data_IF_250974630597
#
_entry.id   IF_250974630597
#
_cell.length_a   1.000
_cell.length_b   1.000
_cell.length_c   1.000
_cell.angle_alpha   90.00
_cell.angle_beta   90.00
_cell.angle_gamma   90.00
#
_symmetry.space_group_name_H-M   'P 1'
#
loop_
_entity.id
_entity.type
_entity.pdbx_description
1 polymer ?
#
# COMPACT_ATOMS: atom_id res chain seq x y z
N UNK A 1 38.07 7.27 -26.77
CA UNK A 1 37.32 8.83 -26.96
C UNK A 1 35.74 7.69 -27.26
N UNK A 2 35.10 8.12 -26.22
CA UNK A 2 33.89 7.13 -26.08
C UNK A 2 32.95 8.38 -26.58
N UNK A 3 32.28 8.60 -27.82
CA UNK A 3 31.06 9.19 -27.39
C UNK A 3 29.89 9.45 -27.03
N UNK A 4 29.36 9.72 -25.95
CA UNK A 4 28.02 9.50 -25.46
C UNK A 4 27.20 10.28 -25.98
N UNK A 5 26.08 10.17 -26.57
CA UNK A 5 25.49 10.77 -27.37
C UNK A 5 24.43 11.14 -26.23
N UNK A 6 24.47 11.90 -25.70
CA UNK A 6 23.85 12.84 -24.75
C UNK A 6 22.43 12.87 -25.93
N UNK A 7 21.21 12.61 -25.75
CA UNK A 7 19.89 12.14 -26.26
C UNK A 7 19.07 13.00 -25.69
N UNK A 8 19.35 14.75 -25.47
CA UNK A 8 18.52 15.72 -24.78
C UNK A 8 16.63 15.67 -25.49
N UNK A 9 16.22 14.38 -25.38
CA UNK A 9 15.17 14.85 -25.91
C UNK A 9 14.48 15.75 -24.77
N UNK A 10 13.84 17.13 -25.25
CA UNK A 10 12.82 17.36 -24.31
C UNK A 10 11.52 16.50 -24.58
N UNK A 11 10.84 15.73 -23.57
CA UNK A 11 9.79 15.04 -23.00
C UNK A 11 8.83 16.34 -23.63
N UNK A 12 8.41 16.45 -24.54
CA UNK A 12 7.42 17.45 -24.44
C UNK A 12 5.83 16.91 -23.78
N UNK A 13 5.92 17.42 -22.34
CA UNK A 13 4.20 16.91 -21.68
C UNK A 13 3.40 17.00 -22.77
N UNK A 14 2.33 16.21 -22.64
CA UNK A 14 1.45 16.29 -23.57
C UNK A 14 0.16 17.40 -22.81
N UNK A 15 0.31 18.44 -24.27
CA UNK A 15 -0.69 19.64 -23.62
C UNK A 15 -2.40 18.72 -23.94
N UNK A 16 -2.88 19.28 -21.98
CA UNK A 16 -4.33 19.01 -22.10
C UNK A 16 -4.94 17.63 -22.22
N UNK A 17 -4.53 16.53 -22.05
CA UNK A 17 -4.50 15.38 -21.97
C UNK A 17 -4.23 14.82 -20.56
N UNK A 18 -5.38 14.05 -19.56
CA UNK A 18 -5.04 13.18 -18.84
C UNK A 18 -4.20 12.74 -17.82
N UNK A 19 -3.69 13.86 -17.01
CA UNK A 19 -2.82 14.27 -15.58
C UNK A 19 -3.74 13.78 -14.56
N UNK A 20 -2.55 12.73 -14.17
CA UNK A 20 -3.21 11.79 -12.68
C UNK A 20 -1.51 11.37 -12.13
N UNK A 21 -1.85 11.15 -10.60
CA UNK A 21 -0.71 11.17 -9.58
C UNK A 21 -0.89 9.22 -9.16
N UNK A 22 0.29 9.26 -8.96
CA UNK A 22 0.72 7.73 -8.22
C UNK A 22 0.75 8.35 -6.92
N UNK A 23 0.23 7.55 -5.92
CA UNK A 23 0.33 7.68 -4.51
C UNK A 23 1.82 7.61 -3.69
N UNK A 24 2.19 9.10 -3.34
CA UNK A 24 3.78 9.21 -3.04
C UNK A 24 4.46 8.43 -1.78
N UNK A 25 3.77 7.21 -1.11
CA UNK A 25 3.86 6.59 -0.20
C UNK A 25 3.76 5.23 -0.47
N UNK A 26 4.90 4.05 0.04
CA UNK A 26 4.43 3.22 -0.54
C UNK A 26 3.95 2.17 0.85
N UNK A 27 2.96 1.38 0.24
CA UNK A 27 2.12 0.35 1.04
C UNK A 27 0.45 1.35 1.27
N UNK A 28 0.56 2.39 1.11
CA UNK A 28 -0.66 2.85 0.96
C UNK A 28 -0.95 3.53 -0.55
N UNK A 29 -2.18 3.82 -0.36
CA UNK A 29 -2.70 4.60 -1.68
C UNK A 29 -3.64 5.61 -0.91
N UNK A 30 -4.73 6.18 -2.18
CA UNK A 30 -5.50 7.83 -2.44
C UNK A 30 -6.89 6.76 -1.31
N UNK A 31 -7.01 5.62 -1.65
CA UNK A 31 -8.57 5.08 -0.82
C UNK A 31 -8.11 4.56 0.81
N UNK A 32 -6.98 4.09 1.28
CA UNK A 32 -6.28 3.16 2.32
C UNK A 32 -6.16 4.46 3.26
N UNK A 33 -4.89 5.54 3.14
CA UNK A 33 -4.38 6.34 3.68
C UNK A 33 -4.39 6.87 4.71
N UNK A 34 -4.41 6.99 6.03
CA UNK A 34 -4.63 7.45 7.13
C UNK A 34 -4.77 8.89 6.69
N UNK A 35 -5.61 9.72 6.67
CA UNK A 35 -5.78 11.23 6.77
C UNK A 35 -6.42 12.13 8.12
N UNK A 36 -4.75 12.90 8.48
CA UNK A 36 -5.05 13.62 9.98
C UNK A 36 -5.89 15.41 9.50
N UNK A 37 -5.43 15.32 8.61
CA UNK A 37 -6.33 16.97 7.52
C UNK A 37 -6.59 16.55 5.54
N UNK A 38 -7.29 17.75 5.41
CA UNK A 38 -7.75 17.63 3.83
C UNK A 38 -7.81 19.08 3.73
N UNK A 39 -7.98 19.17 2.16
CA UNK A 39 -8.65 20.45 1.69
C UNK A 39 -9.53 20.52 1.91
N UNK A 40 -10.08 22.15 1.80
CA UNK A 40 -11.15 22.87 2.29
C UNK A 40 -11.87 23.29 0.83
N UNK A 41 -12.76 22.56 0.24
CA UNK A 41 -13.50 22.85 -0.66
C UNK A 41 -14.51 23.77 -0.72
N UNK A 42 -14.84 24.65 0.76
CA UNK A 42 -15.72 25.58 0.84
C UNK A 42 -14.97 27.10 0.79
N UNK A 43 -13.71 27.00 1.26
CA UNK A 43 -12.39 28.00 0.86
C UNK A 43 -12.96 29.08 -0.33
N UNK A 44 -13.77 30.26 -0.25
CA UNK A 44 -13.67 30.97 -1.58
C UNK A 44 -12.76 32.68 -1.62
N UNK A 45 -12.53 32.70 -0.76
CA UNK A 45 -11.46 33.41 -0.71
C UNK A 45 -9.73 34.04 0.24
N UNK A 46 -10.10 33.61 1.31
CA UNK A 46 -9.32 33.45 2.21
C UNK A 46 -9.50 32.19 3.35
N UNK A 47 -8.13 31.03 3.10
CA UNK A 47 -8.00 30.02 4.21
C UNK A 47 -8.82 29.58 5.24
N UNK A 48 -9.66 30.70 5.84
CA UNK A 48 -9.43 30.33 7.39
C UNK A 48 -10.79 30.88 7.84
N UNK A 49 -11.82 31.69 6.94
CA UNK A 49 -12.93 32.70 7.05
C UNK A 49 -14.51 32.28 7.13
N UNK A 50 -14.79 31.46 6.91
CA UNK A 50 -16.75 30.67 6.55
C UNK A 50 -17.33 30.06 7.86
N UNK A 51 -15.95 29.66 8.96
CA UNK A 51 -16.60 28.96 10.27
C UNK A 51 -16.70 27.48 9.70
N UNK A 52 -16.35 26.75 8.34
CA UNK A 52 -17.31 25.65 7.57
C UNK A 52 -15.33 24.77 7.22
N UNK A 53 -15.19 23.22 7.24
CA UNK A 53 -14.42 22.91 6.34
C UNK A 53 -15.47 22.16 5.36
N UNK A 54 -15.68 21.98 4.23
CA UNK A 54 -16.06 20.95 3.19
C UNK A 54 -14.61 20.37 2.85
N UNK A 55 -15.20 18.57 2.56
CA UNK A 55 -14.41 17.69 2.36
C UNK A 55 -14.88 17.45 0.83
N UNK A 56 -14.00 16.98 -0.14
CA UNK A 56 -14.73 16.20 -0.80
C UNK A 56 -15.41 15.44 -1.18
N UNK A 57 -15.99 14.63 -0.13
CA UNK A 57 -16.99 13.68 -0.21
C UNK A 57 -18.38 14.71 0.04
N UNK A 58 -18.34 15.99 0.36
CA UNK A 58 -19.08 17.09 0.65
C UNK A 58 -19.94 16.65 2.30
N UNK A 59 -19.15 15.86 2.90
CA UNK A 59 -19.06 16.63 4.14
C UNK A 59 -18.50 17.82 4.60
N UNK A 60 -19.78 18.09 5.83
CA UNK A 60 -19.09 19.87 6.35
C UNK A 60 -18.70 19.44 7.76
N UNK A 61 -18.00 20.20 8.19
CA UNK A 61 -17.16 20.72 9.38
C UNK A 61 -17.76 21.66 10.08
N UNK A 62 -18.36 22.28 11.16
CA UNK A 62 -18.29 23.46 11.40
C UNK A 62 -17.56 23.56 12.77
N UNK A 63 -17.13 24.81 12.83
CA UNK A 63 -16.31 25.27 13.91
C UNK A 63 -17.18 25.07 15.28
N UNK A 64 -16.38 24.62 16.32
CA UNK A 64 -16.76 24.62 17.38
C UNK A 64 -15.42 24.48 18.49
N UNK A 65 -15.67 26.11 18.74
CA UNK A 65 -14.48 26.68 19.78
C UNK A 65 -14.30 26.17 21.08
N UNK A 66 -13.27 25.13 21.37
CA UNK A 66 -13.23 24.59 22.27
C UNK A 66 -12.20 25.29 23.29
N UNK A 67 -11.54 26.53 23.32
CA UNK A 67 -11.28 27.33 23.35
C UNK A 67 -9.56 26.94 23.65
N UNK A 68 -8.47 27.53 22.88
CA UNK A 68 -7.34 26.72 22.81
C UNK A 68 -6.38 27.40 21.60
N UNK A 69 -4.95 26.37 21.49
CA UNK A 69 -4.27 26.76 21.03
C UNK A 69 -4.32 26.03 19.26
N UNK A 70 -5.43 25.54 18.98
CA UNK A 70 -5.99 24.50 18.10
C UNK A 70 -7.54 25.07 17.20
N UNK A 71 -7.36 25.41 16.37
CA UNK A 71 -8.52 25.45 15.34
C UNK A 71 -9.17 24.26 14.41
N UNK A 72 -9.75 24.08 15.12
CA UNK A 72 -10.80 22.58 14.82
C UNK A 72 -12.31 23.06 14.45
N UNK A 73 -12.41 21.77 13.74
CA UNK A 73 -14.51 21.48 12.86
C UNK A 73 -14.62 20.28 13.31
N UNK A 74 -15.44 20.41 14.08
CA UNK A 74 -16.34 19.03 14.30
C UNK A 74 -17.61 18.59 13.27
N UNK A 75 -17.70 17.66 12.85
CA UNK A 75 -19.07 17.20 12.10
C UNK A 75 -20.07 17.79 12.49
N UNK A 76 -21.32 17.91 11.78
CA UNK A 76 -22.59 18.34 12.19
C UNK A 76 -23.47 17.45 12.92
N UNK A 77 -22.97 16.01 13.01
CA UNK A 77 -23.88 15.11 14.12
C UNK A 77 -22.95 14.82 14.96
N UNK A 78 -21.65 15.33 15.37
CA UNK A 78 -20.45 15.36 16.09
C UNK A 78 -20.18 13.69 16.46
N UNK A 79 -19.88 13.02 15.12
CA UNK A 79 -19.35 11.78 14.38
C UNK A 79 -17.93 12.41 14.12
N UNK A 80 -16.88 11.39 13.97
CA UNK A 80 -15.63 11.53 13.33
C UNK A 80 -16.06 11.85 11.84
N UNK A 81 -15.23 12.60 11.19
CA UNK A 81 -15.02 12.61 9.56
C UNK A 81 -15.12 11.43 9.09
N UNK A 82 -15.57 10.90 7.75
CA UNK A 82 -15.15 10.19 6.61
C UNK A 82 -14.74 10.12 5.78
N UNK A 83 -13.68 10.83 6.01
CA UNK A 83 -13.02 10.77 4.69
C UNK A 83 -12.62 10.21 4.07
N UNK A 84 -12.96 9.25 2.74
CA UNK A 84 -12.13 7.74 2.66
C UNK A 84 -12.89 7.04 3.53
N UNK A 85 -13.41 7.51 4.89
CA UNK A 85 -13.26 6.43 6.15
C UNK A 85 -11.99 6.00 6.19
N UNK A 86 -11.14 6.55 6.12
CA UNK A 86 -9.56 6.86 7.01
C UNK A 86 -9.07 7.81 7.65
N UNK A 87 -9.84 8.56 8.09
CA UNK A 87 -9.85 10.46 9.01
C UNK A 87 -9.38 9.65 10.09
N UNK A 88 -8.39 9.81 10.81
CA UNK A 88 -7.88 9.11 12.02
C UNK A 88 -7.61 10.93 12.99
N UNK A 89 -8.34 11.73 12.53
CA UNK A 89 -8.01 13.07 13.87
C UNK A 89 -6.24 13.79 13.88
N UNK A 90 -6.10 14.65 14.34
CA UNK A 90 -5.54 15.83 14.38
C UNK A 90 -5.29 15.12 15.97
N UNK A 91 -4.03 14.41 16.69
CA UNK A 91 -3.46 14.22 17.59
C UNK A 91 -3.39 14.93 18.80
N UNK A 92 -3.21 16.60 18.54
CA UNK A 92 -2.57 17.13 19.44
C UNK A 92 -4.10 18.25 19.93
N UNK A 93 -5.15 18.11 19.16
CA UNK A 93 -6.37 18.47 19.25
C UNK A 93 -7.58 18.10 19.15
N UNK A 94 -7.96 17.08 19.93
CA UNK A 94 -9.03 16.37 20.72
C UNK A 94 -9.51 14.90 19.74
N UNK A 95 -8.60 14.41 19.07
CA UNK A 95 -8.67 13.31 18.40
C UNK A 95 -9.34 13.05 16.64
N UNK A 96 -9.97 12.16 16.63
CA UNK A 96 -10.36 11.58 15.38
C UNK A 96 -12.48 12.38 15.19
N UNK A 97 -12.36 12.86 15.74
CA UNK A 97 -14.12 14.07 15.97
C UNK A 97 -13.81 15.26 15.31
N UNK A 98 -12.60 16.06 15.30
CA UNK A 98 -12.15 16.65 15.10
C UNK A 98 -10.89 17.50 14.08
N UNK A 99 -11.65 17.69 12.88
CA UNK A 99 -10.48 18.37 11.28
C UNK A 99 -9.91 19.36 12.10
N UNK A 100 -8.53 19.33 12.52
CA UNK A 100 -8.06 20.70 13.14
C UNK A 100 -6.80 21.02 11.83
N UNK A 101 -7.12 22.30 11.45
CA UNK A 101 -6.44 23.03 10.10
C UNK A 101 -6.98 24.68 9.98
N UNK A 102 -5.69 25.16 9.57
CA UNK A 102 -5.72 26.66 9.78
C UNK A 102 -6.34 27.16 8.56
N UNK A 103 -6.22 26.23 7.25
CA UNK A 103 -6.68 26.58 5.85
C UNK A 103 -5.32 26.43 4.71
N UNK A 104 -4.37 25.23 5.20
CA UNK A 104 -3.72 24.95 4.44
C UNK A 104 -3.83 23.80 2.96
N UNK A 105 -3.29 24.44 2.05
CA UNK A 105 -4.14 23.92 0.67
C UNK A 105 -3.53 22.38 -0.19
N UNK A 106 -3.61 21.33 1.10
CA UNK A 106 -3.48 20.11 0.81
C UNK A 106 -3.92 19.02 1.53
N UNK A 107 -3.68 18.07 1.88
CA UNK A 107 -3.98 16.75 2.43
C UNK A 107 -2.56 16.76 3.25
N UNK A 108 -3.07 16.34 4.56
CA UNK A 108 -1.73 15.65 5.85
C UNK A 108 -1.93 14.06 5.79
N UNK A 109 -1.22 13.24 5.53
CA UNK A 109 -0.87 11.96 5.93
C UNK A 109 -0.22 11.91 7.04
N UNK A 110 -0.79 11.55 7.97
CA UNK A 110 0.30 11.03 9.25
C UNK A 110 1.05 9.64 9.13
N UNK A 111 2.15 10.10 9.15
CA UNK A 111 3.48 8.78 8.86
C UNK A 111 4.72 8.95 9.93
N UNK A 112 5.24 7.78 9.89
CA UNK A 112 6.33 7.94 11.01
C UNK A 112 7.82 8.77 10.05
N UNK A 113 8.13 9.25 11.34
CA UNK A 113 9.85 9.98 10.91
C UNK A 113 10.41 9.12 9.74
N UNK A 114 11.33 9.58 9.29
CA UNK A 114 12.01 8.75 7.63
C UNK A 114 11.19 7.52 7.56
N UNK A 115 9.86 8.12 6.77
CA UNK A 115 9.42 7.41 6.03
C UNK A 115 9.69 7.61 4.73
N UNK A 116 9.77 6.99 3.75
CA UNK A 116 10.03 6.77 1.84
C UNK A 116 9.07 7.81 1.28
N UNK A 117 9.21 9.14 0.72
CA UNK A 117 8.31 9.46 -0.52
C UNK A 117 9.03 9.78 -1.89
N UNK A 118 7.87 9.53 -2.28
CA UNK A 118 7.99 8.67 -3.63
C UNK A 118 7.66 10.21 -4.66
N UNK A 119 8.20 10.67 -5.25
CA UNK A 119 7.26 11.45 -7.01
C UNK A 119 5.85 11.22 -7.28
N UNK A 120 5.18 11.67 -7.33
CA UNK A 120 3.39 11.20 -7.91
C UNK A 120 3.53 11.31 -9.30
N UNK A 121 3.98 12.00 -9.78
CA UNK A 121 4.15 12.10 -11.16
C UNK A 121 5.50 12.53 -12.17
N UNK A 122 5.72 12.04 -13.34
CA UNK A 122 7.34 12.59 -13.78
C UNK A 122 7.16 14.32 -14.09
N UNK A 123 8.61 14.66 -13.93
CA UNK A 123 8.65 16.28 -13.56
C UNK A 123 10.03 16.86 -13.50
N UNK A 124 10.26 18.17 -12.98
CA UNK A 124 11.19 18.31 -12.74
C UNK A 124 11.45 18.86 -11.64
N UNK A 125 12.34 18.40 -10.82
CA UNK A 125 12.92 18.91 -9.29
C UNK A 125 12.85 20.70 -8.81
N UNK A 126 12.52 21.12 -8.25
CA UNK A 126 12.86 22.74 -7.68
C UNK A 126 13.00 22.61 -5.82
N UNK A 127 13.42 23.43 -5.20
CA UNK A 127 14.06 23.66 -4.14
C UNK A 127 12.93 25.07 -3.59
N UNK A 128 11.83 25.05 -4.01
CA UNK A 128 11.87 26.80 -3.43
C UNK A 128 11.97 27.39 -2.25
N UNK A 129 12.17 28.41 -2.33
CA UNK A 129 12.30 29.56 -1.54
C UNK A 129 10.72 30.21 -1.13
N UNK A 130 9.78 29.93 -2.03
CA UNK A 130 8.51 30.25 -1.67
C UNK A 130 7.70 29.77 -3.27
N UNK A 131 6.28 29.71 -2.61
CA UNK A 131 5.51 29.44 -3.63
C UNK A 131 3.98 29.68 -3.28
N UNK A 132 3.18 29.54 -4.79
CA UNK A 132 1.63 30.22 -4.02
C UNK A 132 1.22 29.74 -2.98
N UNK A 133 0.78 30.55 -2.11
CA UNK A 133 0.18 30.43 -0.85
C UNK A 133 1.43 30.19 0.58
N UNK A 134 2.62 30.33 0.39
CA UNK A 134 3.62 29.56 1.02
C UNK A 134 4.73 30.66 0.82
N UNK A 135 4.52 31.97 1.98
CA UNK A 135 6.28 32.50 1.62
C UNK A 135 7.45 32.51 1.69
N UNK A 136 7.99 31.21 2.78
CA UNK A 136 9.22 30.61 3.63
C UNK A 136 9.21 29.61 3.19
N UNK A 137 8.93 28.89 2.08
CA UNK A 137 8.86 26.98 1.93
C UNK A 137 10.15 26.75 2.32
N UNK A 138 11.15 26.92 2.23
CA UNK A 138 12.33 26.72 2.96
C UNK A 138 12.22 26.04 4.48
N UNK A 139 11.73 26.95 5.21
CA UNK A 139 11.58 26.54 7.11
C UNK A 139 10.25 25.24 7.14
N UNK A 140 9.68 25.12 6.40
CA UNK A 140 8.85 23.84 5.72
C UNK A 140 9.94 22.74 5.16
N UNK A 141 10.86 22.76 4.88
CA UNK A 141 11.58 22.20 4.00
C UNK A 141 10.83 21.17 2.78
N UNK A 142 10.60 22.03 1.86
CA UNK A 142 9.49 21.78 0.67
C UNK A 142 10.32 21.32 -0.73
N UNK A 143 9.66 20.55 -1.25
CA UNK A 143 10.23 19.75 -2.36
C UNK A 143 8.92 19.69 -3.63
N UNK A 144 9.17 20.71 -4.32
CA UNK A 144 8.69 20.99 -5.83
C UNK A 144 8.66 19.94 -7.04
N UNK A 145 7.95 19.67 -7.10
CA UNK A 145 7.63 18.97 -9.06
C UNK A 145 7.02 19.29 -9.56
N UNK A 146 7.75 20.29 -10.94
CA UNK A 146 6.57 20.64 -12.15
C UNK A 146 6.67 19.88 -13.20
N UNK A 147 5.14 19.76 -13.72
CA UNK A 147 5.29 18.79 -14.24
C UNK A 147 4.76 18.82 -15.55
N UNK A 148 4.99 20.62 -15.99
CA UNK A 148 4.94 21.26 -17.04
C UNK A 148 3.87 21.02 -17.97
N UNK A 149 2.64 20.32 -17.93
CA UNK A 149 1.60 20.84 -17.81
C UNK A 149 0.58 21.59 -17.28
N UNK A 150 1.67 22.64 -16.63
CA UNK A 150 0.81 23.79 -15.75
C UNK A 150 0.57 23.06 -14.24
N UNK A 151 0.76 21.30 -13.91
CA UNK A 151 0.25 20.88 -13.28
C UNK A 151 2.12 21.28 -11.97
N UNK A 152 2.06 21.25 -10.78
CA UNK A 152 2.61 20.86 -9.50
C UNK A 152 2.60 20.26 -8.36
N UNK A 153 3.43 19.70 -7.73
CA UNK A 153 3.29 18.61 -6.94
C UNK A 153 4.26 18.98 -6.14
N UNK A 154 3.70 19.17 -4.25
CA UNK A 154 4.70 19.67 -3.50
C UNK A 154 4.58 18.94 -2.11
N UNK A 155 5.60 18.86 -1.57
CA UNK A 155 5.74 17.73 -0.37
C UNK A 155 6.67 18.04 0.72
N UNK A 156 6.08 18.23 1.69
CA UNK A 156 6.14 19.74 3.13
C UNK A 156 6.52 18.63 3.68
N UNK A 157 7.15 19.40 4.82
CA UNK A 157 7.96 19.10 6.26
C UNK A 157 8.73 17.63 6.25
N UNK A 158 9.11 17.18 5.20
CA UNK A 158 10.58 16.59 4.51
C UNK A 158 11.70 16.79 5.64
N UNK A 159 12.12 15.55 5.94
CA UNK A 159 13.54 15.53 6.79
C UNK A 159 14.92 15.25 5.81
N UNK A 160 14.59 15.26 4.49
CA UNK A 160 15.60 15.29 3.90
C UNK A 160 15.33 14.62 2.84
N UNK A 161 15.83 15.67 1.56
CA UNK A 161 16.03 14.98 -0.02
C UNK A 161 16.73 13.82 -0.54
N UNK A 162 16.48 13.40 -1.68
CA UNK A 162 17.58 12.38 -2.19
C UNK A 162 18.02 12.76 -3.56
N UNK A 163 16.85 13.65 -3.63
CA UNK A 163 17.32 14.75 -5.15
C UNK A 163 18.13 16.06 -5.27
N UNK A 164 18.30 16.60 -6.21
CA UNK A 164 18.35 18.07 -6.19
C UNK A 164 18.14 18.98 -7.12
N UNK A 165 17.90 20.19 -7.25
CA UNK A 165 17.64 21.18 -7.68
C UNK A 165 17.89 20.83 -9.68
N UNK A 166 16.47 20.93 -10.19
CA UNK A 166 16.80 21.17 -12.04
C UNK A 166 16.79 18.95 -12.19
N UNK A 167 16.71 18.39 -11.29
CA UNK A 167 16.95 17.18 -11.55
C UNK A 167 15.70 16.35 -12.57
N UNK A 168 15.61 16.35 -13.56
CA UNK A 168 14.54 15.38 -13.97
C UNK A 168 14.47 13.91 -13.34
N UNK A 169 12.72 13.94 -12.96
CA UNK A 169 12.35 13.08 -12.47
C UNK A 169 11.48 12.41 -13.00
N UNK A 170 11.47 10.54 -12.11
CA UNK A 170 10.45 9.86 -13.60
C UNK A 170 9.27 9.54 -12.31
N UNK A 171 8.03 9.49 -12.20
CA UNK A 171 6.89 8.78 -11.45
C UNK A 171 7.60 7.52 -10.52
N UNK A 172 7.12 7.60 -8.71
CA UNK A 172 7.78 6.62 -8.06
C UNK A 172 9.23 6.60 -7.81
N UNK A 173 10.05 7.52 -8.52
CA UNK A 173 11.43 8.14 -7.92
C UNK A 173 11.42 8.41 -6.51
N UNK A 174 12.49 8.00 -5.46
CA UNK A 174 12.74 8.14 -3.88
C UNK A 174 13.02 9.76 -4.49
N UNK A 175 12.35 10.45 -3.66
CA UNK A 175 12.85 12.35 -3.29
C UNK A 175 13.06 12.53 -2.37
N UNK A 176 12.72 11.98 -0.62
CA UNK A 176 13.03 11.71 0.29
C UNK A 176 12.54 10.82 1.55
N UNK A 177 12.29 11.34 2.52
CA UNK A 177 11.89 11.02 3.68
C UNK A 177 10.74 12.04 4.67
N UNK A 178 10.11 11.41 5.00
CA UNK A 178 9.08 12.11 5.90
C UNK A 178 10.15 12.92 7.07
N UNK A 179 9.30 14.17 7.30
CA UNK A 179 9.66 14.42 8.89
C UNK A 179 8.43 14.98 9.66
N UNK A 180 9.63 16.52 10.30
CA UNK A 180 8.41 17.21 10.90
C UNK A 180 8.44 18.59 10.85
N UNK A 181 9.87 19.08 10.06
CA UNK A 181 10.45 20.66 9.72
C UNK A 181 9.37 21.09 9.23
N UNK A 182 9.42 22.65 10.20
CA UNK A 182 8.63 23.62 10.06
C UNK A 182 6.89 23.75 10.66
N UNK A 183 6.77 22.52 11.22
CA UNK A 183 5.53 21.70 12.20
C UNK A 183 5.38 21.87 13.42
N UNK A 184 5.01 21.85 14.06
CA UNK A 184 4.97 21.40 15.65
C UNK A 184 4.37 20.36 15.92
N UNK A 185 3.33 19.83 15.11
CA UNK A 185 2.26 19.20 15.28
C UNK A 185 2.52 17.60 15.84
N UNK A 186 3.04 17.22 14.48
CA UNK A 186 3.28 15.69 14.69
C UNK A 186 4.28 15.36 13.13
N UNK A 187 4.84 14.58 12.93
CA UNK A 187 5.42 13.98 12.07
C UNK A 187 4.55 13.00 11.16
N UNK A 188 4.53 14.08 9.70
CA UNK A 188 3.37 13.70 8.79
C UNK A 188 4.11 14.26 7.22
N UNK A 189 3.34 13.66 6.29
CA UNK A 189 3.53 14.30 4.93
C UNK A 189 2.28 15.41 4.67
N UNK A 190 2.14 16.66 4.27
CA UNK A 190 1.76 17.56 3.85
C UNK A 190 1.91 17.14 1.96
N UNK A 191 1.15 16.94 1.62
CA UNK A 191 0.86 16.83 -0.14
C UNK A 191 -0.07 17.81 -0.61
N UNK A 192 0.64 18.73 -1.68
CA UNK A 192 -0.23 19.21 -2.17
C UNK A 192 0.09 19.63 -3.55
N UNK A 193 -1.26 20.06 -4.44
CA UNK A 193 -1.62 20.04 -5.81
C UNK A 193 -1.65 21.16 -6.34
N UNK A 194 -0.51 22.13 -6.79
CA UNK A 194 -1.13 23.31 -7.41
C UNK A 194 -1.69 22.99 -9.61
N UNK A 195 -2.74 23.64 -10.16
CA UNK A 195 -2.43 23.72 -11.41
C UNK A 195 -2.54 25.25 -11.61
N UNK A 196 -1.20 25.69 -12.73
CA UNK A 196 -1.62 27.18 -12.74
C UNK A 196 -1.18 28.20 -11.49
N UNK A 197 -0.96 27.77 -10.34
CA UNK A 197 -0.87 28.67 -9.10
C UNK A 197 -1.82 28.49 -8.51
N UNK A 198 -3.11 27.65 -8.32
CA UNK A 198 -4.50 27.41 -7.97
C UNK A 198 -4.16 25.96 -7.29
N UNK A 199 -4.68 25.95 -5.98
CA UNK A 199 -4.72 24.91 -5.09
C UNK A 199 -5.62 23.80 -5.91
N UNK A 200 -5.49 22.15 -6.19
CA UNK A 200 -6.74 21.97 -6.21
C UNK A 200 -6.69 20.67 -5.55
N UNK A 201 -8.02 19.96 -5.22
CA UNK A 201 -8.23 18.84 -4.22
C UNK A 201 -7.61 17.36 -5.28
N UNK A 202 -6.33 16.98 -4.86
CA UNK A 202 -6.38 15.60 -5.95
C UNK A 202 -7.39 14.35 -6.17
N UNK A 203 -8.46 14.57 -4.74
CA UNK A 203 -9.24 13.69 -4.60
C UNK A 203 -10.70 14.17 -5.24
N UNK A 204 -10.66 15.25 -5.77
CA UNK A 204 -11.60 15.68 -6.51
C UNK A 204 -12.84 16.35 -5.79
N UNK A 205 -14.41 16.45 -6.26
CA UNK A 205 -15.21 16.54 -5.96
C UNK A 205 -16.41 15.19 -6.44
N UNK A 206 -17.06 15.04 -4.83
CA UNK A 206 -17.88 13.52 -4.92
C UNK A 206 -18.75 14.07 -4.48
N UNK A 207 -19.09 15.00 -3.51
CA UNK A 207 -20.29 15.61 -3.07
C UNK A 207 -21.57 15.94 -3.97
N UNK A 208 -23.07 15.37 -3.23
CA UNK A 208 -24.21 16.08 -3.92
C UNK A 208 -24.71 16.86 -4.91
N UNK A 209 -23.46 17.85 -4.14
CA UNK A 209 -24.20 19.37 -4.72
C UNK A 209 -22.56 19.59 -5.68
N UNK A 210 -23.36 21.07 -6.43
CA UNK A 210 -21.71 21.49 -7.34
C UNK A 210 -20.65 21.63 -6.08
N UNK A 211 -19.57 21.44 -7.08
CA UNK A 211 -18.15 21.98 -6.04
C UNK A 211 -18.18 23.15 -5.34
N UNK A 212 -18.02 23.54 -4.09
CA UNK A 212 -17.89 24.91 -3.23
C UNK A 212 -17.03 25.42 -3.99
N UNK A 213 -15.57 24.68 -4.51
CA UNK A 213 -14.33 25.19 -4.70
C UNK A 213 -14.23 25.70 -6.15
N UNK A 214 -14.86 27.09 -6.46
CA UNK A 214 -14.81 27.48 -7.85
C UNK A 214 -14.10 28.06 -8.76
N UNK A 215 -12.33 28.37 -8.01
CA UNK A 215 -11.62 28.37 -8.64
C UNK A 215 -10.97 27.91 -9.54
N UNK A 216 -11.12 26.63 -9.32
CA UNK A 216 -10.94 25.40 -10.74
C UNK A 216 -11.36 24.53 -10.82
N UNK A 217 -11.05 23.47 -12.32
CA UNK A 217 -12.06 22.02 -12.04
C UNK A 217 -11.56 21.16 -11.32
N UNK A 218 -11.73 20.56 -10.10
CA UNK A 218 -11.65 19.74 -9.69
C UNK A 218 -11.89 18.04 -9.87
N UNK A 219 -10.64 17.85 -10.54
CA UNK A 219 -10.86 16.32 -10.92
C UNK A 219 -9.82 14.89 -9.60
N UNK A 220 -10.92 13.89 -9.72
CA UNK A 220 -10.30 13.64 -9.22
C UNK A 220 -8.41 12.92 -9.80
N UNK A 221 -7.87 13.30 -9.62
CA UNK A 221 -6.43 13.30 -9.85
C UNK A 221 -5.43 11.25 -9.51
N UNK A 222 -6.17 11.34 -8.37
CA UNK A 222 -5.44 10.11 -7.95
C UNK A 222 -6.16 8.80 -8.75
N UNK A 223 -7.46 9.03 -9.72
CA UNK A 223 -7.83 7.83 -10.44
C UNK A 223 -6.84 8.05 -11.62
N UNK A 224 -6.39 7.37 -11.86
CA UNK A 224 -5.13 7.16 -13.20
C UNK A 224 -5.81 6.40 -13.96
N UNK A 225 -5.91 6.57 -15.23
CA UNK A 225 -6.61 5.59 -16.51
C UNK A 225 -6.06 4.30 -16.31
N UNK A 226 -6.41 3.36 -16.11
CA UNK A 226 -5.91 2.20 -16.22
C UNK A 226 -4.47 1.94 -16.41
N UNK A 227 -3.38 1.97 -16.04
CA UNK A 227 -2.01 1.46 -16.41
C UNK A 227 -2.20 0.97 -17.58
N UNK A 228 -1.13 0.60 -18.72
CA UNK A 228 -0.93 -0.56 -19.40
C UNK A 228 -0.90 -1.74 -19.16
N UNK A 229 -0.23 -2.15 -18.04
CA UNK A 229 -0.61 -3.09 -17.07
C UNK A 229 -1.00 -2.78 -15.52
N UNK A 230 -1.21 -4.33 -14.88
CA UNK A 230 -2.24 -4.35 -13.84
C UNK A 230 -0.99 -3.74 -12.26
N UNK A 231 -1.61 -2.98 -11.67
CA UNK A 231 -0.12 -2.94 -10.22
C UNK A 231 -0.84 -4.31 -9.45
N UNK A 232 0.40 -4.52 -8.31
CA UNK A 232 0.30 -4.83 -7.37
C UNK A 232 -0.98 -4.28 -6.31
N UNK A 233 -1.68 -5.02 -5.49
CA UNK A 233 -2.58 -4.71 -5.22
C UNK A 233 -3.75 -3.80 -5.67
N UNK A 234 -4.09 -4.50 -6.83
CA UNK A 234 -5.16 -3.55 -7.77
C UNK A 234 -6.36 -4.49 -8.20
N UNK A 235 -7.39 -4.17 -8.58
CA UNK A 235 -8.30 -4.78 -9.74
C UNK A 235 -8.79 -4.62 -10.75
N UNK A 236 -8.47 -5.51 -11.48
CA UNK A 236 -8.38 -5.94 -13.64
C UNK A 236 -9.24 -6.77 -13.57
N UNK A 237 -9.38 -6.64 -14.78
CA UNK A 237 -10.42 -7.25 -15.77
C UNK A 237 -10.67 -7.28 -17.20
N UNK A 238 -10.49 -8.43 -17.95
CA UNK A 238 -10.58 -8.27 -19.23
C UNK A 238 -11.25 -7.58 -20.30
N UNK A 239 -11.13 -6.48 -20.61
CA UNK A 239 -12.20 -5.72 -21.34
C UNK A 239 -13.23 -6.35 -22.53
N UNK A 240 -14.50 -5.89 -21.78
CA UNK A 240 -15.54 -6.64 -22.62
C UNK A 240 -15.83 -8.33 -22.00
N UNK A 241 -15.47 -8.73 -20.94
CA UNK A 241 -15.65 -9.33 -19.79
C UNK A 241 -16.40 -9.25 -18.26
N UNK A 242 -17.02 -9.85 -17.72
CA UNK A 242 -17.55 -9.54 -16.75
C UNK A 242 -16.02 -9.87 -15.33
N UNK A 243 -15.88 -10.76 -15.66
CA UNK A 243 -14.77 -11.39 -14.64
C UNK A 243 -13.30 -10.85 -14.19
N UNK A 244 -13.55 -10.19 -12.50
CA UNK A 244 -12.61 -9.36 -11.86
C UNK A 244 -11.93 -10.21 -11.17
N UNK A 245 -10.34 -10.16 -11.55
CA UNK A 245 -9.63 -10.18 -10.81
C UNK A 245 -8.73 -9.06 -9.83
N UNK A 246 -8.27 -9.69 -8.94
CA UNK A 246 -6.95 -8.94 -7.90
C UNK A 246 -5.84 -9.20 -8.28
N UNK A 247 -5.29 -8.21 -8.00
CA UNK A 247 -3.99 -8.72 -8.46
C UNK A 247 -2.59 -8.45 -7.60
N UNK A 248 -1.67 -8.83 -7.15
CA UNK A 248 -0.80 -9.86 -5.97
C UNK A 248 0.41 -10.31 -5.91
N UNK A 249 1.38 -9.91 -5.70
CA UNK A 249 2.80 -10.50 -5.71
C UNK A 249 2.81 -10.83 -6.93
N UNK A 250 2.56 -10.97 -8.52
CA UNK A 250 2.62 -10.96 -9.37
C UNK A 250 1.62 -12.32 -10.37
N UNK A 251 0.99 -12.40 -9.43
CA UNK A 251 -0.43 -13.08 -9.36
C UNK A 251 -1.60 -12.71 -9.97
N UNK A 252 -2.76 -12.76 -10.56
CA UNK A 252 -3.58 -13.12 -10.92
C UNK A 252 -4.75 -13.62 -9.72
N UNK A 253 -6.03 -13.23 -8.92
CA UNK A 253 -6.36 -14.42 -8.50
C UNK A 253 -8.09 -14.04 -8.35
N UNK A 254 -8.93 -15.01 -8.76
CA UNK A 254 -10.10 -14.73 -9.52
C UNK A 254 -11.19 -14.33 -8.41
N UNK A 255 -11.82 -13.17 -8.35
CA UNK A 255 -12.93 -12.45 -7.49
C UNK A 255 -14.20 -13.67 -7.48
N UNK A 256 -14.32 -14.11 -7.00
CA UNK A 256 -15.70 -15.24 -7.23
C UNK A 256 -17.10 -14.72 -6.62
N UNK A 257 -16.78 -13.73 -5.83
CA UNK A 257 -18.50 -13.43 -5.33
C UNK A 257 -18.19 -11.75 -5.22
N UNK A 258 -18.86 -11.46 -4.92
CA UNK A 258 -19.66 -9.72 -5.66
C UNK A 258 -19.68 -9.03 -3.93
N UNK A 259 -19.63 -9.89 -3.00
CA UNK A 259 -19.69 -9.61 -1.50
C UNK A 259 -18.49 -9.18 -1.40
N UNK A 260 -17.27 -10.03 -2.04
CA UNK A 260 -16.21 -9.41 -1.40
C UNK A 260 -15.77 -7.93 -1.64
N UNK A 261 -16.00 -7.55 -2.53
CA UNK A 261 -16.39 -6.22 -3.34
C UNK A 261 -16.66 -5.22 -1.87
N UNK A 262 -17.44 -5.82 -1.29
CA UNK A 262 -17.99 -4.79 0.18
C UNK A 262 -17.28 -5.01 1.50
N UNK A 263 -16.74 -6.69 1.30
CA UNK A 263 -15.92 -7.14 2.44
C UNK A 263 -14.79 -6.30 2.69
N UNK A 264 -13.98 -6.23 1.47
CA UNK A 264 -12.48 -5.89 1.19
C UNK A 264 -12.28 -4.48 1.11
N UNK A 265 -13.41 -3.67 1.26
CA UNK A 265 -13.14 -2.27 1.28
C UNK A 265 -12.11 -1.54 2.28
N UNK A 266 -11.53 -2.02 3.12
CA UNK A 266 -10.85 -1.35 3.70
C UNK A 266 -9.35 -2.21 3.40
N UNK A 267 -9.34 -2.48 2.29
CA UNK A 267 -7.63 -3.07 1.79
C UNK A 267 -7.53 -2.23 0.69
N UNK A 268 -5.92 -1.77 0.76
CA UNK A 268 -5.55 -1.28 -0.54
C UNK A 268 -5.82 -1.29 -1.91
N UNK A 269 -5.98 -0.07 -2.79
CA UNK A 269 -6.28 -0.76 -3.85
C UNK A 269 -7.72 -1.03 -4.34
N UNK A 270 -8.64 -1.66 -3.07
CA UNK A 270 -9.25 -2.07 -3.53
C UNK A 270 -10.30 -1.04 -3.81
N UNK A 271 -11.72 -1.04 -4.61
CA UNK A 271 -12.20 -0.63 -5.26
C UNK A 271 -12.43 0.13 -6.77
N UNK A 272 -11.67 0.34 -7.32
CA UNK A 272 -11.25 0.66 -8.73
C UNK A 272 -11.20 -0.52 -9.88
N UNK A 273 -11.85 -0.92 -10.41
CA UNK A 273 -11.81 -2.11 -11.27
C UNK A 273 -11.09 -1.09 -12.89
N UNK A 274 -9.93 -2.04 -13.32
CA UNK A 274 -9.56 -1.69 -14.47
C UNK A 274 -9.88 -2.64 -15.68
N UNK A 275 -9.85 -2.14 -16.79
CA UNK A 275 -9.93 -3.23 -18.12
C UNK A 275 -8.53 -2.60 -18.75
N UNK A 276 -8.44 -4.05 -19.10
CA UNK A 276 -6.71 -4.60 -19.83
C UNK A 276 -7.57 -5.36 -21.13
N UNK A 277 -6.85 -5.63 -21.93
CA UNK A 277 -6.45 -6.53 -23.03
C UNK A 277 -5.95 -7.71 -22.32
N UNK A 278 -6.58 -9.02 -22.84
CA UNK A 278 -6.65 -10.16 -22.56
C UNK A 278 -5.35 -10.18 -22.52
N UNK A 279 -4.35 -9.97 -23.12
CA UNK A 279 -3.03 -10.91 -23.65
C UNK A 279 -2.14 -10.09 -22.17
N UNK A 280 -3.01 -8.89 -21.80
CA UNK A 280 -1.83 -8.70 -20.70
C UNK A 280 -2.69 -8.82 -19.53
N UNK A 281 -3.39 -8.93 -19.16
CA UNK A 281 -3.75 -9.76 -18.39
C UNK A 281 -3.80 -11.37 -18.00
N UNK A 282 -3.85 -12.18 -19.26
CA UNK A 282 -3.43 -13.28 -19.02
C UNK A 282 -1.58 -13.62 -19.34
N UNK A 283 -0.92 -12.68 -19.19
CA UNK A 283 0.53 -12.54 -18.70
C UNK A 283 0.76 -12.85 -17.19
N UNK A 284 -0.13 -12.93 -16.66
CA UNK A 284 -0.40 -13.19 -14.73
C UNK A 284 -0.53 -14.45 -15.05
N UNK A 285 0.36 -15.61 -14.15
CA UNK A 285 0.12 -17.12 -13.54
C UNK A 285 -1.40 -16.38 -12.77
N UNK A 286 -2.34 -17.60 -12.95
CA UNK A 286 -3.30 -17.17 -12.09
C UNK A 286 -2.74 -18.32 -10.52
N UNK A 287 -3.45 -17.15 -9.65
CA UNK A 287 -2.76 -17.74 -8.00
C UNK A 287 -4.29 -18.64 -8.12
N UNK A 288 -3.99 -19.27 -6.70
CA UNK A 288 -5.48 -19.40 -6.04
C UNK A 288 -7.09 -18.58 -6.47
N UNK A 289 -8.20 -19.14 -6.65
CA UNK A 289 -9.57 -18.66 -6.40
C UNK A 289 -9.66 -17.61 -5.44
N UNK A 290 -9.96 -16.23 -5.88
CA UNK A 290 -9.82 -15.63 -4.31
C UNK A 290 -11.49 -15.07 -4.17
N UNK A 291 -11.66 -16.28 -2.66
CA UNK A 291 -12.20 -15.75 -1.98
C UNK A 291 -13.94 -15.74 -2.44
N UNK A 292 -14.06 -17.04 -2.65
CA UNK A 292 -15.74 -17.41 -2.44
C UNK A 292 -15.90 -17.80 -0.59
N UNK A 293 -17.56 -16.80 -0.38
CA UNK A 293 -18.14 -16.95 0.73
C UNK A 293 -18.38 -18.76 0.68
N UNK A 294 -18.14 -19.43 0.01
CA UNK A 294 -18.67 -20.80 0.00
C UNK A 294 -17.32 -21.95 0.37
N UNK A 295 -17.66 -23.15 0.86
CA UNK A 295 -16.25 -24.17 0.76
C UNK A 295 -15.55 -24.20 0.18
N UNK A 296 -15.46 -23.58 -1.01
CA UNK A 296 -14.56 -23.95 -2.20
C UNK A 296 -13.40 -23.03 -2.03
N UNK A 297 -12.79 -22.24 -0.81
CA UNK A 297 -11.99 -21.55 -0.40
C UNK A 297 -10.55 -22.16 0.26
N UNK A 298 -10.58 -23.45 0.17
CA UNK A 298 -9.59 -24.27 0.92
C UNK A 298 -8.13 -23.89 0.13
N UNK A 299 -6.91 -24.21 0.42
CA UNK A 299 -5.70 -24.25 0.59
C UNK A 299 -5.35 -22.81 0.32
N UNK A 300 -6.27 -21.51 0.40
CA UNK A 300 -5.74 -20.05 0.41
C UNK A 300 -5.12 -19.72 1.96
N UNK A 301 -3.90 -18.89 1.46
CA UNK A 301 -3.16 -18.84 2.31
C UNK A 301 -3.71 -17.08 2.49
N UNK A 302 -4.06 -16.84 3.81
CA UNK A 302 -4.28 -14.86 4.17
C UNK A 302 -3.87 -14.32 5.09
N UNK A 303 -3.64 -13.40 5.56
CA UNK A 303 -3.01 -12.58 6.28
C UNK A 303 -3.84 -11.27 6.86
N UNK A 304 -4.21 -10.78 7.69
CA UNK A 304 -4.80 -9.65 8.27
C UNK A 304 -3.47 -8.22 7.54
N UNK A 305 -4.15 -7.09 7.20
CA UNK A 305 -3.31 -6.08 6.39
C UNK A 305 -1.88 -5.73 7.62
N UNK A 306 -2.43 -5.79 8.88
CA UNK A 306 -1.75 -5.19 9.71
C UNK A 306 -1.16 -6.44 11.15
N UNK A 307 -1.90 -7.64 10.90
CA UNK A 307 -1.49 -9.21 11.35
C UNK A 307 0.13 -9.60 10.78
N UNK A 308 0.86 -10.19 11.78
CA UNK A 308 2.24 -10.89 10.87
C UNK A 308 1.50 -12.41 10.75
N UNK A 309 0.24 -13.06 11.40
CA UNK A 309 -0.32 -14.09 11.43
C UNK A 309 -0.85 -14.61 9.68
N UNK A 310 -0.40 -15.80 9.41
CA UNK A 310 -0.81 -16.16 8.24
C UNK A 310 -1.43 -17.42 8.88
N UNK A 311 -2.72 -17.55 7.83
CA UNK A 311 -4.24 -18.72 8.48
C UNK A 311 -4.05 -19.56 7.10
N UNK A 312 -3.97 -20.63 7.19
CA UNK A 312 -4.17 -21.39 6.06
C UNK A 312 -5.79 -22.07 6.02
N UNK A 313 -6.48 -21.18 4.94
CA UNK A 313 -7.96 -22.02 4.91
C UNK A 313 -8.25 -23.45 4.21
N UNK A 314 -8.63 -24.31 5.25
CA UNK A 314 -8.69 -25.74 5.26
C UNK A 314 -9.94 -26.29 6.01
N UNK A 315 -10.92 -26.69 5.01
CA UNK A 315 -12.46 -26.93 5.52
C UNK A 315 -13.22 -25.74 6.01
N UNK A 316 -13.15 -25.00 4.96
CA UNK A 316 -13.75 -23.37 5.71
C UNK A 316 -13.44 -22.88 7.12
N UNK A 317 -12.26 -23.48 7.92
CA UNK A 317 -11.62 -22.93 9.03
C UNK A 317 -10.53 -21.82 8.35
N UNK A 318 -10.10 -20.88 9.19
CA UNK A 318 -8.79 -20.39 9.40
C UNK A 318 -8.26 -20.94 10.29
N UNK A 319 -6.72 -21.73 9.54
CA UNK A 319 -6.09 -22.41 10.78
C UNK A 319 -4.57 -21.93 10.44
N UNK A 320 -4.09 -21.30 11.89
CA UNK A 320 -3.04 -20.18 12.38
C UNK A 320 -1.80 -20.79 12.30
N UNK A 321 -0.93 -20.46 10.99
CA UNK A 321 0.14 -21.26 11.28
C UNK A 321 1.14 -20.35 12.09
N UNK A 322 2.12 -21.64 13.19
CA UNK A 322 2.24 -20.71 13.93
C UNK A 322 3.50 -20.72 14.10
N UNK A 323 4.46 -20.87 12.77
CA UNK A 323 6.10 -20.59 12.87
C UNK A 323 6.35 -20.26 10.92
N UNK A 324 7.30 -19.58 10.47
CA UNK A 324 7.97 -20.04 9.82
C UNK A 324 8.16 -21.36 9.29
N UNK A 325 8.88 -22.32 10.44
CA UNK A 325 9.52 -23.24 10.19
C UNK A 325 8.32 -24.39 10.10
N UNK A 326 6.94 -24.20 10.29
CA UNK A 326 5.54 -24.63 9.95
C UNK A 326 5.17 -24.17 8.40
N UNK A 327 5.27 -23.12 8.13
CA UNK A 327 4.82 -23.15 6.49
C UNK A 327 5.51 -23.41 5.82
N UNK A 328 7.19 -23.78 6.07
CA UNK A 328 8.09 -24.34 4.73
C UNK A 328 7.75 -25.92 4.79
N UNK A 329 7.75 -26.25 5.93
CA UNK A 329 7.21 -28.00 5.85
C UNK A 329 6.22 -28.15 5.05
N UNK A 330 5.08 -27.19 5.41
CA UNK A 330 4.04 -27.84 4.13
C UNK A 330 4.12 -27.38 2.62
N UNK A 331 5.43 -27.15 2.69
CA UNK A 331 5.84 -26.31 1.01
C UNK A 331 5.18 -25.35 0.87
N UNK A 332 3.93 -24.58 1.34
CA UNK A 332 3.52 -23.14 1.30
C UNK A 332 5.22 -22.26 0.35
N UNK A 333 4.33 -21.40 -0.22
CA UNK A 333 5.11 -20.17 -0.56
C UNK A 333 4.41 -19.09 -0.32
N UNK A 334 5.48 -18.34 0.17
CA UNK A 334 5.12 -17.16 0.65
C UNK A 334 4.26 -15.66 -0.16
N UNK A 335 4.90 -16.19 -1.71
CA UNK A 335 4.09 -15.08 -2.33
C UNK A 335 2.83 -15.40 -2.56
N UNK A 336 2.27 -16.30 -2.39
CA UNK A 336 0.80 -17.02 -2.65
C UNK A 336 0.04 -16.48 -1.41
N UNK A 337 0.36 -15.75 -0.59
CA UNK A 337 0.11 -15.30 0.96
C UNK A 337 -1.06 -13.77 0.66
N UNK A 338 -2.39 -14.04 0.55
CA UNK A 338 -3.19 -12.67 0.35
C UNK A 338 -3.44 -12.36 1.34
N UNK A 339 -3.26 -10.66 0.99
CA UNK A 339 -4.23 -9.74 2.10
C UNK A 339 -5.15 -9.46 2.15
N UNK A 340 -6.02 -9.72 3.26
CA UNK A 340 -7.68 -9.43 3.62
C UNK A 340 -7.70 -8.30 4.32
N UNK A 341 -9.15 -8.40 4.62
CA UNK A 341 -9.78 -7.69 5.46
C UNK A 341 -10.33 -7.88 6.32
N UNK A 342 -10.66 -7.35 7.65
CA UNK A 342 -11.35 -8.19 9.14
C UNK A 342 -12.18 -8.56 8.90
N UNK A 343 -13.33 -8.20 7.61
CA UNK A 343 -15.09 -8.53 7.58
C UNK A 343 -14.29 -10.05 6.73
N UNK A 344 -13.99 -10.01 5.92
CA UNK A 344 -13.07 -11.64 4.60
C UNK A 344 -12.82 -12.69 6.07
N UNK A 345 -11.46 -12.35 6.68
CA UNK A 345 -11.23 -12.68 7.93
C UNK A 345 -12.30 -13.38 8.65
N UNK A 346 -13.05 -12.96 9.20
CA UNK A 346 -14.33 -13.19 9.51
C UNK A 346 -15.09 -13.81 9.58
N UNK A 347 -15.15 -14.50 8.05
CA UNK A 347 -16.48 -15.32 7.32
C UNK A 347 -15.77 -17.28 7.95
N UNK A 348 -14.15 -16.66 8.38
CA UNK A 348 -13.65 -18.59 8.67
C UNK A 348 -13.55 -18.30 9.99
N UNK A 349 -14.18 -19.23 10.47
CA UNK A 349 -14.46 -19.64 11.72
C UNK A 349 -13.06 -20.37 12.07
N UNK A 350 -12.10 -19.59 13.27
CA UNK A 350 -11.05 -20.03 14.21
C UNK A 350 -11.33 -21.25 14.02
N UNK A 351 -9.98 -22.74 13.08
CA UNK A 351 -9.91 -23.78 13.85
C UNK A 351 -8.54 -24.40 14.34
N UNK A 352 -8.15 -25.37 14.46
CA UNK A 352 -6.77 -25.76 15.11
C UNK A 352 -5.85 -25.16 14.23
N UNK A 353 -4.07 -24.74 15.23
CA UNK A 353 -3.58 -24.44 14.92
C UNK A 353 -2.46 -25.25 14.18
N UNK A 354 -1.99 -24.73 13.23
CA UNK A 354 -1.02 -25.92 12.54
C UNK A 354 0.56 -25.33 13.71
N UNK A 355 1.10 -26.20 14.06
CA UNK A 355 2.40 -25.62 15.22
C UNK A 355 3.79 -26.32 14.33
N UNK A 356 4.91 -25.97 14.65
CA UNK A 356 5.95 -26.54 14.36
C UNK A 356 6.16 -27.95 14.38
N UNK A 357 6.04 -28.88 13.26
CA UNK A 357 6.11 -30.28 13.99
C UNK A 357 6.99 -30.53 14.74
N UNK A 358 6.54 -31.18 16.44
CA UNK A 358 7.42 -31.28 17.30
C UNK A 358 7.97 -33.07 16.85
N UNK A 359 9.35 -32.85 16.68
CA UNK A 359 9.97 -33.99 16.23
C UNK A 359 9.14 -34.97 15.14
N UNK A 360 9.97 -34.86 13.83
CA UNK A 360 10.52 -35.64 13.06
C UNK A 360 11.57 -36.22 13.85
N UNK A 361 11.70 -37.60 13.75
CA UNK A 361 13.15 -38.11 14.70
C UNK A 361 13.75 -37.89 13.70
N UNK A 362 14.65 -37.46 13.49
CA UNK A 362 16.16 -37.09 13.01
C UNK A 362 17.38 -38.17 13.85
N UNK A 363 17.02 -39.00 13.15
CA UNK A 363 18.37 -40.19 13.82
C UNK A 363 19.74 -39.40 13.47
N UNK A 364 20.04 -39.25 14.57
CA UNK A 364 21.74 -38.45 14.61
C UNK A 364 22.56 -40.23 15.36
N UNK A 365 22.76 -40.12 13.65
CA UNK A 365 24.03 -41.29 13.35
C UNK A 365 25.21 -40.98 14.14
N UNK A 366 25.86 -41.10 15.28
CA UNK A 366 26.90 -40.42 15.17
C UNK A 366 28.49 -41.37 15.14
N UNK A 367 28.70 -40.16 14.24
CA UNK A 367 29.48 -41.03 13.49
C UNK A 367 31.04 -41.14 14.09
N UNK A 368 31.40 -42.85 14.57
CA UNK A 368 33.27 -42.84 14.48
C UNK A 368 33.42 -43.35 13.36
N UNK A 369 34.45 -42.92 11.85
CA UNK A 369 34.04 -44.03 10.93
C UNK A 369 35.90 -44.40 11.18
N UNK A 370 35.96 -45.80 11.37
CA UNK A 370 37.20 -46.15 11.72
C UNK A 370 37.59 -46.21 9.50
N UNK A 371 38.88 -46.47 9.39
CA UNK A 371 39.04 -46.52 7.86
C UNK A 371 38.90 -47.96 7.42
N UNK A 372 38.09 -48.22 6.46
CA UNK A 372 37.84 -48.79 5.43
C UNK A 372 36.34 -49.50 5.26
N UNK A 373 35.34 -48.44 5.79
CA UNK A 373 33.91 -48.88 5.98
C UNK A 373 33.67 -47.47 5.00
N UNK A 374 32.39 -48.34 3.81
CA UNK A 374 31.85 -47.25 2.92
C UNK A 374 30.19 -47.60 3.50
N UNK A 375 29.08 -46.67 3.77
CA UNK A 375 28.34 -47.00 4.37
C UNK A 375 27.28 -46.44 2.86
N UNK A 376 26.02 -46.98 2.08
CA UNK A 376 25.32 -46.26 1.35
C UNK A 376 23.36 -46.33 1.95
N UNK A 377 23.15 -45.08 1.91
CA UNK A 377 21.86 -44.69 2.06
C UNK A 377 20.88 -44.96 1.41
N UNK A 378 19.77 -45.79 0.79
CA UNK A 378 18.91 -45.81 -0.35
C UNK A 378 17.61 -45.26 0.27
N UNK A 379 16.95 -44.28 0.03
CA UNK A 379 15.31 -43.91 0.43
C UNK A 379 15.00 -44.17 -0.64
N UNK A 380 13.66 -45.44 0.11
CA UNK A 380 12.64 -45.84 -1.15
C UNK A 380 11.09 -45.41 -0.51
N UNK A 381 10.07 -44.91 -1.04
CA UNK A 381 9.02 -43.56 -1.09
C UNK A 381 8.31 -45.14 -0.27
N UNK A 382 8.07 -46.01 0.48
CA UNK A 382 7.56 -47.08 1.48
C UNK A 382 7.64 -46.92 2.97
N UNK A 383 8.08 -45.67 3.08
CA UNK A 383 8.70 -45.30 4.80
C UNK A 383 9.32 -46.39 5.21
N UNK A 384 10.36 -47.70 4.48
CA UNK A 384 11.00 -48.06 5.30
C UNK A 384 12.69 -47.85 5.52
N UNK A 385 14.00 -48.01 5.64
CA UNK A 385 14.57 -47.31 5.51
C UNK A 385 15.96 -48.45 5.81
N UNK A 386 16.14 -48.83 4.59
CA UNK A 386 17.20 -50.12 4.49
C UNK A 386 18.32 -49.80 4.58
N UNK A 387 19.67 -50.36 5.12
CA UNK A 387 20.77 -50.28 6.04
C UNK A 387 21.19 -51.25 4.77
N UNK A 388 22.16 -50.99 3.88
CA UNK A 388 23.27 -52.09 3.62
C UNK A 388 24.42 -51.95 3.74
N UNK A 389 25.13 -52.53 4.74
CA UNK A 389 26.37 -52.67 5.29
C UNK A 389 27.23 -53.63 4.68
N UNK A 390 27.92 -52.95 3.55
CA UNK A 390 29.34 -53.79 2.78
C UNK A 390 30.47 -54.16 3.45
N UNK A 391 30.84 -55.68 3.65
CA UNK A 391 31.71 -55.46 4.62
C UNK A 391 32.86 -56.08 3.74
N UNK A 392 34.50 -55.75 3.00
CA UNK A 392 35.04 -55.85 1.71
C UNK A 392 36.30 -56.88 2.64
N UNK A 393 36.21 -57.08 3.89
CA UNK A 393 37.18 -58.53 4.24
C UNK A 393 36.77 -58.10 6.41
N UNK A 394 36.26 -59.82 6.03
CA UNK A 394 36.04 -60.04 7.21
C UNK A 394 37.22 -61.59 8.03
N UNK A 395 38.68 -61.22 8.38
CA UNK A 395 39.22 -61.62 8.86
C UNK A 395 38.69 -61.67 10.45
N UNK A 396 38.29 -62.91 11.39
CA UNK A 396 38.04 -62.94 12.61
C UNK A 396 37.69 -62.15 13.98
N UNK A 397 36.21 -61.26 13.61
CA UNK A 397 35.69 -60.48 14.58
C UNK A 397 34.28 -60.68 14.10
N UNK A 398 33.87 -61.16 15.49
CA UNK A 398 32.03 -60.95 15.46
C UNK A 398 31.47 -59.99 15.32
N UNK A 399 30.39 -59.01 14.23
CA UNK A 399 29.78 -58.30 14.39
C UNK A 399 28.45 -58.79 15.38
N UNK A 400 28.05 -57.82 16.65
CA UNK A 400 26.96 -57.77 17.46
C UNK A 400 26.30 -56.07 17.00
N UNK A 401 25.16 -56.60 16.70
CA UNK A 401 24.20 -55.50 16.13
C UNK A 401 23.65 -54.73 17.47
N UNK A 402 23.90 -53.72 18.07
CA UNK A 402 23.12 -53.48 19.79
C UNK A 402 21.91 -52.29 18.61
#
# INVERSE_FOLDING_TARGET
MLIILLLTGSKTFAADGDFYLNFPLNDWDAYNVPISSAFDHSASSSYSKDNKVVAYSGEIGSTQDYGGTCYCFSNTESQPFSINGNYTGANSCGGAYYLCYDGHPGTDFPIANNTPVYAAADGIVHIPSSFPGVSNAQNYHTLEIDHGNGYKTYYLHLSSFTVSENMPITMGTLIGYSGDYGSSEAYHLHFEVQRNGIPVDPYGWEGINNDPYDRTSNINLWAMPCLEMPQNLSLARIEGQGTTYWIQNGLKYYVTSPTVFSEMSEIPGWGHICDFAAETLNSFPNGPDFIGTNPTSDDLLIKLINDPKVYLIENGQRRWITSEEAFNNLGLDWKDIITVSQNIINLFPEGDTIPTPQNAPYITIAHGIQPGYTNQIDVNNDSEIHFRITISELVGKNCTVA
#
